data_IF_676542473816
#
_entry.id   IF_676542473816
#
_cell.length_a   1.000
_cell.length_b   1.000
_cell.length_c   1.000
_cell.angle_alpha   90.00
_cell.angle_beta   90.00
_cell.angle_gamma   90.00
#
_symmetry.space_group_name_H-M   'P 1'
#
loop_
_entity.id
_entity.type
_entity.pdbx_description
1 polymer ?
#
# COMPACT_ATOMS: atom_id res chain seq x y z
N UNK A 1 14.47 -15.10 55.28
CA UNK A 1 15.30 -16.20 54.62
C UNK A 1 15.30 -15.99 53.31
N UNK A 2 15.93 -14.74 52.41
CA UNK A 2 15.21 -15.08 51.08
C UNK A 2 15.69 -16.25 49.95
N UNK A 3 14.70 -16.74 49.64
CA UNK A 3 14.96 -17.66 48.19
C UNK A 3 15.32 -17.48 47.01
N UNK A 4 16.01 -17.37 46.52
CA UNK A 4 16.61 -16.95 44.83
C UNK A 4 15.84 -17.23 44.14
N UNK A 5 15.54 -17.04 43.02
CA UNK A 5 14.82 -17.37 41.69
C UNK A 5 16.22 -17.49 40.79
N UNK A 6 16.46 -18.81 40.43
CA UNK A 6 17.22 -19.19 39.40
C UNK A 6 17.14 -18.81 38.11
N UNK A 7 17.98 -17.74 37.40
CA UNK A 7 17.51 -17.29 35.94
C UNK A 7 18.17 -18.34 35.12
N UNK A 8 16.98 -18.51 34.43
CA UNK A 8 17.51 -19.88 32.95
C UNK A 8 18.21 -19.28 32.24
N UNK A 9 19.29 -19.50 32.11
CA UNK A 9 20.25 -19.39 30.48
C UNK A 9 19.56 -19.53 29.54
N UNK A 10 19.43 -18.88 28.69
CA UNK A 10 18.74 -18.88 27.46
C UNK A 10 19.91 -19.19 26.61
N UNK A 11 19.83 -20.74 25.94
CA UNK A 11 21.02 -21.10 24.96
C UNK A 11 21.33 -20.87 23.97
N UNK A 12 22.23 -20.19 23.06
CA UNK A 12 22.56 -19.37 22.54
C UNK A 12 21.78 -20.29 21.23
N UNK A 13 21.57 -19.88 19.90
CA UNK A 13 21.19 -20.43 18.87
C UNK A 13 22.13 -20.16 17.76
N UNK A 14 22.14 -21.85 17.42
CA UNK A 14 22.51 -22.61 16.30
C UNK A 14 23.08 -21.50 15.00
N UNK A 15 24.38 -21.05 14.31
CA UNK A 15 25.03 -20.89 13.28
C UNK A 15 24.30 -21.02 11.80
N UNK A 16 23.09 -21.95 11.58
CA UNK A 16 22.24 -21.96 10.63
C UNK A 16 20.95 -20.72 10.49
N UNK A 17 20.69 -20.49 11.64
CA UNK A 17 19.65 -19.19 11.72
C UNK A 17 20.27 -17.90 12.06
N UNK A 18 20.98 -17.38 10.68
CA UNK A 18 20.81 -15.82 10.78
C UNK A 18 19.31 -15.14 10.58
N UNK A 19 18.31 -15.42 11.73
CA UNK A 19 17.23 -15.36 11.78
C UNK A 19 16.58 -14.14 10.74
N UNK A 20 15.89 -14.50 9.76
CA UNK A 20 15.64 -13.39 9.06
C UNK A 20 14.90 -12.01 9.78
N UNK A 21 15.43 -10.99 9.59
CA UNK A 21 15.70 -9.94 10.52
C UNK A 21 14.33 -9.38 11.24
N UNK A 22 13.70 -9.45 10.07
CA UNK A 22 12.11 -8.65 9.84
C UNK A 22 10.99 -9.68 11.25
N UNK A 23 11.58 -11.07 11.74
CA UNK A 23 10.67 -11.83 12.30
C UNK A 23 11.12 -11.40 13.79
N UNK A 24 9.73 -10.92 14.33
CA UNK A 24 9.94 -10.18 15.66
C UNK A 24 10.64 -9.41 16.05
N UNK A 25 10.76 -8.39 14.36
CA UNK A 25 11.01 -6.99 14.51
C UNK A 25 10.50 -5.81 15.35
N UNK A 26 10.80 -4.55 15.70
CA UNK A 26 9.95 -3.54 15.79
C UNK A 26 10.22 -2.83 15.10
N UNK A 27 9.10 -2.02 14.44
CA UNK A 27 9.09 -1.45 13.18
C UNK A 27 8.38 0.09 13.87
N UNK A 28 9.20 0.92 14.01
CA UNK A 28 8.47 2.62 14.27
C UNK A 28 8.09 2.92 12.65
N UNK A 29 6.23 3.47 12.71
CA UNK A 29 6.37 3.81 11.87
C UNK A 29 6.54 5.41 11.62
N UNK A 30 6.91 6.30 10.46
CA UNK A 30 7.30 7.22 10.39
C UNK A 30 5.89 8.16 9.38
N UNK A 31 5.04 9.20 9.80
CA UNK A 31 4.10 10.15 9.09
C UNK A 31 4.45 11.17 9.06
N UNK A 32 5.34 11.28 7.17
CA UNK A 32 6.45 12.59 6.99
C UNK A 32 5.44 13.53 7.58
N UNK A 33 4.64 13.80 6.46
CA UNK A 33 3.94 15.27 6.93
C UNK A 33 3.88 15.88 8.30
N UNK A 34 4.02 14.59 9.66
CA UNK A 34 3.79 15.25 11.34
C UNK A 34 4.87 14.94 12.20
N UNK A 35 5.94 14.73 11.48
CA UNK A 35 6.98 14.00 12.17
C UNK A 35 7.94 15.76 11.93
N UNK A 36 8.71 15.91 10.99
CA UNK A 36 9.30 17.29 11.45
C UNK A 36 9.55 18.63 10.61
N UNK A 37 9.45 19.39 10.01
CA UNK A 37 9.12 20.36 9.62
C UNK A 37 11.03 21.05 9.67
N UNK A 38 11.20 20.87 8.42
CA UNK A 38 12.65 21.66 8.09
C UNK A 38 12.62 23.11 7.31
N UNK A 39 12.21 23.68 6.94
CA UNK A 39 11.76 24.76 6.10
C UNK A 39 10.15 25.59 6.25
N UNK A 40 10.16 25.34 7.22
CA UNK A 40 8.57 26.33 8.12
C UNK A 40 7.90 26.40 7.04
N UNK A 41 7.27 25.18 6.09
CA UNK A 41 5.87 25.28 5.60
C UNK A 41 4.72 25.18 6.67
N UNK A 42 4.97 24.55 7.17
CA UNK A 42 3.61 23.75 8.79
C UNK A 42 3.41 22.36 8.33
N UNK A 43 4.69 21.55 7.35
CA UNK A 43 4.48 20.28 6.87
C UNK A 43 5.91 19.62 7.08
N UNK A 44 5.59 18.09 7.69
CA UNK A 44 7.26 17.42 7.77
C UNK A 44 7.94 17.01 6.74
N UNK A 45 9.07 16.92 6.71
CA UNK A 45 9.66 16.69 5.36
C UNK A 45 10.78 15.28 5.28
N UNK A 46 11.51 15.08 4.69
CA UNK A 46 12.43 14.02 4.29
C UNK A 46 14.16 14.73 4.96
N UNK A 47 14.03 15.97 4.81
CA UNK A 47 15.19 16.43 5.71
C UNK A 47 15.14 16.09 7.50
N UNK A 48 13.74 16.65 7.77
CA UNK A 48 13.37 16.37 9.21
C UNK A 48 12.94 14.67 9.39
N UNK A 49 13.30 14.03 8.36
CA UNK A 49 13.35 12.76 8.79
C UNK A 49 14.98 11.85 8.87
N UNK A 50 15.33 12.61 8.55
CA UNK A 50 17.15 12.54 8.56
C UNK A 50 17.70 13.22 9.90
N UNK A 51 17.27 14.58 10.10
CA UNK A 51 17.35 14.87 11.41
C UNK A 51 17.07 14.08 12.53
N UNK A 52 15.80 13.47 12.66
CA UNK A 52 15.51 12.17 13.31
C UNK A 52 15.74 10.85 13.83
N UNK A 53 16.73 10.45 12.68
CA UNK A 53 17.05 8.89 12.52
C UNK A 53 18.10 8.72 13.88
N UNK A 54 18.81 9.84 14.66
CA UNK A 54 19.53 9.41 15.46
C UNK A 54 18.89 9.13 16.95
N UNK A 55 17.42 9.94 16.84
CA UNK A 55 15.93 9.53 18.02
C UNK A 55 15.49 8.40 17.77
N UNK A 56 15.15 8.20 16.48
CA UNK A 56 14.31 6.60 16.16
C UNK A 56 15.28 5.29 16.69
N UNK A 57 16.48 5.27 16.03
CA UNK A 57 17.84 4.55 17.05
C UNK A 57 17.76 4.49 18.01
N UNK A 58 17.32 5.91 18.78
CA UNK A 58 17.88 5.60 20.68
C UNK A 58 16.89 5.09 21.18
N UNK A 59 15.25 4.48 20.47
CA UNK A 59 14.29 3.73 20.49
C UNK A 59 14.73 2.29 21.09
N UNK A 60 15.69 1.97 20.37
CA UNK A 60 15.76 0.49 20.20
C UNK A 60 14.66 -0.11 19.14
N UNK A 61 14.48 0.60 18.28
CA UNK A 61 13.60 -0.19 17.04
C UNK A 61 14.21 -1.04 15.89
N UNK A 62 14.16 -1.75 15.70
CA UNK A 62 14.76 -2.49 14.23
C UNK A 62 14.64 -1.91 13.20
N UNK A 63 14.02 -1.02 12.54
CA UNK A 63 13.44 -0.16 11.53
C UNK A 63 12.57 0.89 11.55
N UNK A 64 12.34 1.35 10.29
CA UNK A 64 11.92 2.80 10.52
C UNK A 64 10.80 2.23 8.77
N UNK A 65 9.41 2.72 9.01
CA UNK A 65 8.37 2.33 8.18
C UNK A 65 7.25 3.96 8.19
N UNK A 66 8.22 4.61 6.44
CA UNK A 66 8.02 5.78 6.34
C UNK A 66 6.47 5.49 5.20
N UNK A 67 5.54 6.09 6.04
CA UNK A 67 4.09 6.46 5.10
C UNK A 67 4.59 7.26 4.13
N UNK A 68 3.71 7.20 2.75
CA UNK A 68 3.86 7.80 1.20
C UNK A 68 4.21 9.27 1.68
N UNK A 69 5.80 9.27 0.74
CA UNK A 69 6.37 10.45 0.30
C UNK A 69 6.41 10.88 -0.74
N UNK A 70 5.35 9.84 -1.68
CA UNK A 70 5.98 10.02 -3.16
C UNK A 70 4.76 11.37 -4.14
N UNK A 71 5.02 11.74 -4.99
CA UNK A 71 4.43 12.66 -5.98
C UNK A 71 2.62 12.41 -6.03
N UNK A 72 2.49 13.26 -5.18
CA UNK A 72 1.03 13.16 -4.72
C UNK A 72 -0.12 14.53 -4.99
N UNK A 73 -1.26 14.51 -5.13
CA UNK A 73 -1.92 15.84 -5.27
C UNK A 73 -2.56 16.02 -3.73
N UNK A 74 -2.47 14.80 -2.79
CA UNK A 74 -2.44 15.07 -1.48
C UNK A 74 -3.64 15.06 -1.14
N UNK A 75 -4.81 14.50 -1.88
CA UNK A 75 -6.23 13.98 -1.56
C UNK A 75 -6.40 13.49 -0.80
N UNK A 76 -5.98 12.49 -0.57
CA UNK A 76 -5.61 11.55 0.66
C UNK A 76 -3.93 11.73 1.20
N UNK A 77 -3.92 12.61 1.39
CA UNK A 77 -2.25 13.14 2.03
C UNK A 77 -1.50 12.48 1.49
N UNK A 78 -1.21 11.52 0.31
CA UNK A 78 -0.23 10.74 -0.35
C UNK A 78 -0.06 9.21 -0.76
N UNK A 79 -1.60 9.03 -0.26
CA UNK A 79 -2.12 7.85 -0.52
C UNK A 79 -2.78 7.25 -1.75
N UNK A 80 -2.91 8.68 -2.75
CA UNK A 80 -3.27 9.03 -4.11
C UNK A 80 -1.99 9.33 -4.61
N UNK A 81 -1.15 8.35 -5.29
CA UNK A 81 0.28 8.38 -6.11
C UNK A 81 -0.05 8.94 -7.18
N UNK A 82 0.54 10.17 -7.59
CA UNK A 82 0.28 10.66 -9.07
C UNK A 82 2.17 10.28 -9.59
N UNK A 83 2.92 10.06 -8.96
CA UNK A 83 4.32 9.22 -9.52
C UNK A 83 5.13 7.96 -9.03
N UNK A 84 4.79 7.04 -9.06
CA UNK A 84 5.69 5.82 -8.34
C UNK A 84 7.16 5.58 -7.81
N UNK A 85 7.60 6.77 -8.61
CA UNK A 85 9.19 6.86 -8.71
C UNK A 85 9.74 8.25 -8.23
N UNK A 86 8.64 8.97 -8.57
CA UNK A 86 9.15 10.36 -7.82
C UNK A 86 8.87 10.57 -6.17
N UNK A 87 9.61 11.90 -5.85
CA UNK A 87 9.17 12.05 -4.04
C UNK A 87 8.75 13.86 -4.25
N UNK A 88 7.45 13.67 -4.14
CA UNK A 88 7.08 14.66 -4.23
C UNK A 88 8.06 16.31 -3.51
N UNK A 89 7.87 17.26 -4.21
CA UNK A 89 8.38 18.38 -3.80
C UNK A 89 8.17 19.07 -2.33
N UNK A 90 6.80 18.81 -1.83
CA UNK A 90 6.84 19.11 -0.76
C UNK A 90 7.44 18.02 0.78
N UNK A 91 7.84 16.99 0.07
CA UNK A 91 8.89 16.34 0.99
C UNK A 91 9.94 16.64 0.84
N UNK A 92 10.64 16.96 -0.55
CA UNK A 92 11.98 16.86 -0.59
C UNK A 92 12.40 16.48 -1.75
N UNK A 93 13.47 15.75 -2.21
CA UNK A 93 14.27 15.36 -3.33
C UNK A 93 14.25 13.35 -3.11
N UNK A 94 14.81 13.06 -4.50
CA UNK A 94 14.89 11.77 -4.13
C UNK A 94 16.28 11.96 -3.70
N UNK A 95 17.54 12.63 -3.65
CA UNK A 95 18.38 12.58 -2.99
C UNK A 95 18.43 12.84 -1.81
N UNK A 96 17.35 13.45 -1.24
CA UNK A 96 17.05 13.43 0.63
C UNK A 96 16.65 11.95 0.79
N UNK A 97 15.80 11.28 0.41
CA UNK A 97 15.79 9.95 0.00
C UNK A 97 16.81 9.21 0.52
N UNK A 98 17.59 9.36 -0.67
CA UNK A 98 18.73 8.20 -0.60
C UNK A 98 19.86 8.75 0.74
N UNK A 99 20.15 9.55 0.95
CA UNK A 99 20.69 10.55 2.69
C UNK A 99 19.64 9.68 3.59
N UNK A 100 18.42 9.51 3.62
CA UNK A 100 17.66 9.11 4.84
C UNK A 100 18.09 7.83 4.34
N UNK A 101 18.20 6.60 4.01
CA UNK A 101 18.55 5.31 3.27
C UNK A 101 19.48 5.23 3.65
N UNK A 102 20.55 5.71 3.82
CA UNK A 102 22.02 5.82 4.05
C UNK A 102 22.23 6.11 5.33
N UNK A 103 21.39 7.11 6.27
CA UNK A 103 21.71 7.88 7.45
C UNK A 103 21.19 6.72 8.54
N UNK A 104 19.90 6.13 7.92
CA UNK A 104 19.04 4.95 8.79
C UNK A 104 20.05 3.55 8.89
N UNK A 105 20.66 3.14 7.75
CA UNK A 105 21.55 2.09 7.76
C UNK A 105 22.46 2.75 8.40
N UNK A 106 23.17 3.39 8.52
CA UNK A 106 24.42 3.82 9.60
C UNK A 106 24.22 3.83 10.75
N UNK A 107 22.80 3.76 11.28
CA UNK A 107 22.90 3.31 12.74
C UNK A 107 21.83 2.14 13.00
N UNK A 108 22.26 1.03 11.97
CA UNK A 108 21.62 -0.18 11.75
C UNK A 108 19.92 -0.56 11.72
N UNK A 109 19.71 0.46 11.64
CA UNK A 109 18.19 0.77 11.02
C UNK A 109 17.83 0.18 9.69
N UNK A 110 16.98 -0.55 9.40
CA UNK A 110 16.24 -0.83 8.14
C UNK A 110 14.66 -0.32 7.91
N UNK A 111 14.99 -0.02 6.69
CA UNK A 111 13.84 0.93 6.26
C UNK A 111 13.22 0.55 5.26
N UNK A 112 11.78 0.63 5.99
CA UNK A 112 10.62 0.19 4.52
C UNK A 112 9.31 1.39 4.06
N UNK A 113 9.55 0.98 3.08
CA UNK A 113 8.74 2.57 2.85
C UNK A 113 6.76 1.46 2.12
N UNK A 114 6.11 2.41 2.07
CA UNK A 114 4.83 2.08 1.65
C UNK A 114 4.38 1.83 0.55
N UNK A 115 4.14 0.96 -0.49
CA UNK A 115 3.73 1.25 -1.91
C UNK A 115 1.94 0.77 -1.67
N UNK A 116 1.45 1.46 -2.39
CA UNK A 116 0.47 1.98 -2.61
C UNK A 116 0.09 1.23 -4.07
N UNK A 117 -0.26 0.02 -4.34
CA UNK A 117 -0.31 -1.05 -5.32
C UNK A 117 -1.80 -1.16 -6.27
N UNK A 118 -2.83 -0.56 -5.33
CA UNK A 118 -4.42 -1.32 -5.31
C UNK A 118 -4.81 0.06 -6.49
N UNK A 119 -4.55 0.95 -6.20
CA UNK A 119 -5.09 2.88 -7.06
C UNK A 119 -3.27 3.53 -7.01
N UNK A 120 -3.86 4.17 -8.20
CA UNK A 120 -3.01 5.79 -8.90
C UNK A 120 -4.36 6.80 -8.13
N UNK A 121 -3.46 8.23 -7.78
CA UNK A 121 -3.75 9.25 -8.37
C UNK A 121 -4.90 9.32 -9.63
N UNK A 122 -6.23 9.87 -9.90
CA UNK A 122 -6.28 10.60 -11.11
C UNK A 122 -5.33 11.62 -11.83
N UNK A 123 -4.46 11.68 -11.30
CA UNK A 123 -3.84 12.78 -11.86
C UNK A 123 -2.11 12.05 -12.35
N UNK A 124 -2.24 10.80 -12.11
CA UNK A 124 -0.98 9.49 -12.54
C UNK A 124 -0.60 9.58 -14.18
N UNK A 125 -0.03 9.56 -14.50
CA UNK A 125 0.07 9.69 -16.09
C UNK A 125 -0.62 8.39 -16.81
N UNK A 126 -0.51 6.99 -16.15
CA UNK A 126 -1.33 6.11 -17.19
C UNK A 126 -2.67 6.58 -16.61
N UNK A 127 -3.64 6.88 -15.44
CA UNK A 127 -4.94 7.41 -15.45
C UNK A 127 -5.15 8.39 -16.96
N UNK A 128 -4.34 9.19 -16.56
CA UNK A 128 -4.82 10.24 -17.68
C UNK A 128 -4.90 9.65 -19.24
N UNK A 129 -4.07 8.94 -19.52
CA UNK A 129 -4.17 8.34 -20.73
C UNK A 129 -5.17 7.27 -20.52
N UNK A 130 -5.23 6.30 -19.61
CA UNK A 130 -6.44 5.08 -19.99
C UNK A 130 -8.20 5.71 -19.77
N UNK A 131 -7.97 7.32 -19.66
CA UNK A 131 -9.25 7.99 -19.37
C UNK A 131 -10.06 8.89 -20.80
N UNK A 132 -8.38 8.61 -21.56
CA UNK A 132 -8.91 9.21 -22.76
C UNK A 132 -9.61 8.43 -24.17
N UNK A 133 -10.33 7.48 -23.98
CA UNK A 133 -10.91 7.01 -24.93
C UNK A 133 -10.56 5.18 -24.60
N UNK A 134 -11.52 4.19 -25.33
CA UNK A 134 -11.57 2.85 -24.41
C UNK A 134 -10.77 2.24 -25.58
N UNK A 135 -9.47 2.18 -26.80
CA UNK A 135 -8.26 1.27 -27.19
C UNK A 135 -7.25 2.02 -27.00
N UNK A 136 -6.87 3.15 -26.45
CA UNK A 136 -5.61 3.90 -25.98
C UNK A 136 -4.68 2.35 -25.61
N UNK A 137 -3.23 2.16 -25.17
CA UNK A 137 -2.90 1.41 -24.68
C UNK A 137 -2.59 1.30 -23.27
N UNK A 138 -3.62 1.97 -22.75
CA UNK A 138 -3.42 1.47 -21.31
C UNK A 138 -5.26 1.93 -20.50
N UNK A 139 -6.43 1.68 -22.24
CA UNK A 139 -7.72 1.78 -21.71
C UNK A 139 -7.63 0.37 -20.86
N UNK A 140 -7.18 -0.55 -20.68
CA UNK A 140 -7.66 -1.81 -19.12
C UNK A 140 -6.83 -1.81 -18.48
N UNK A 141 -5.59 -0.33 -18.00
CA UNK A 141 -4.74 -0.43 -16.68
C UNK A 141 -5.79 -0.73 -15.18
N UNK A 142 -7.07 0.14 -15.73
CA UNK A 142 -7.88 0.75 -14.39
C UNK A 142 -9.00 -0.22 -14.91
N UNK A 143 -9.83 -0.39 -13.89
CA UNK A 143 -11.17 -1.06 -14.08
C UNK A 143 -12.49 -0.12 -14.25
N UNK A 144 -12.94 -0.47 -16.05
CA UNK A 144 -13.94 0.34 -16.29
C UNK A 144 -14.46 -0.70 -16.72
N UNK A 145 -16.18 -0.17 -16.19
CA UNK A 145 -17.28 -1.13 -16.66
C UNK A 145 -18.10 0.19 -17.69
N UNK A 146 -18.87 -0.65 -18.72
CA UNK A 146 -20.17 -0.02 -18.87
C UNK A 146 -21.74 0.02 -17.85
N UNK A 147 -21.77 1.12 -18.30
CA UNK A 147 -23.65 1.76 -17.20
C UNK A 147 -24.32 0.73 -17.24
N UNK A 148 -25.02 0.41 -16.75
CA UNK A 148 -26.50 -0.55 -16.72
C UNK A 148 -26.99 0.04 -17.97
N UNK A 149 -28.64 -0.48 -18.51
CA UNK A 149 -29.08 0.41 -19.41
C UNK A 149 -30.01 1.37 -18.95
N UNK A 150 -30.09 2.10 -17.66
CA UNK A 150 -30.59 3.04 -17.19
C UNK A 150 -29.41 4.18 -17.12
N UNK A 151 -28.57 3.52 -17.50
CA UNK A 151 -27.51 4.93 -16.64
C UNK A 151 -26.86 4.44 -15.40
N UNK A 152 -27.35 3.86 -14.52
CA UNK A 152 -26.73 3.47 -12.82
C UNK A 152 -25.17 2.70 -13.51
N UNK A 153 -24.58 2.77 -12.02
CA UNK A 153 -23.42 2.34 -11.43
C UNK A 153 -24.01 0.40 -12.43
N UNK A 154 -22.72 -0.16 -12.64
CA UNK A 154 -22.69 -1.21 -12.95
C UNK A 154 -23.19 -2.42 -11.57
N UNK A 155 -22.59 -2.30 -10.58
CA UNK A 155 -23.25 -2.98 -9.32
C UNK A 155 -23.13 -2.24 -8.34
N UNK A 156 -23.85 -2.42 -6.98
CA UNK A 156 -23.78 -2.15 -5.69
C UNK A 156 -22.77 -1.77 -4.85
N UNK A 157 -21.53 -2.02 -5.41
CA UNK A 157 -20.12 -1.68 -4.44
C UNK A 157 -20.35 -0.39 -4.16
N UNK A 158 -19.60 -0.16 -3.06
CA UNK A 158 -19.49 1.07 -2.20
C UNK A 158 -18.08 1.64 -1.94
N UNK A 159 -17.47 2.99 -1.98
CA UNK A 159 -16.45 3.16 -1.62
C UNK A 159 -16.38 3.33 0.32
N UNK A 160 -14.87 3.19 0.36
CA UNK A 160 -14.97 3.06 2.05
C UNK A 160 -14.89 4.21 2.42
N UNK A 161 -14.66 5.39 1.81
CA UNK A 161 -14.95 7.15 2.20
C UNK A 161 -16.40 7.92 2.04
N UNK A 162 -17.07 6.72 1.19
CA UNK A 162 -18.53 7.32 0.60
C UNK A 162 -19.08 7.47 -0.34
N UNK A 163 -20.21 7.26 -0.80
CA UNK A 163 -20.79 6.99 -1.90
C UNK A 163 -20.50 5.74 -2.09
N UNK A 164 -21.00 5.61 -3.75
CA UNK A 164 -20.53 4.47 -4.06
C UNK A 164 -19.45 4.00 -5.18
N UNK A 165 -19.11 3.12 -5.32
CA UNK A 165 -17.84 3.11 -5.99
C UNK A 165 -17.24 3.20 -7.18
N UNK A 166 -18.34 3.92 -8.00
CA UNK A 166 -17.89 3.79 -9.49
C UNK A 166 -18.15 5.84 -9.78
N UNK A 167 -17.39 6.31 -10.46
CA UNK A 167 -17.80 7.66 -10.56
C UNK A 167 -17.69 7.96 -12.47
N UNK A 168 -18.49 8.34 -13.19
CA UNK A 168 -18.53 8.25 -14.32
C UNK A 168 -17.75 8.96 -15.37
N UNK A 169 -16.88 8.53 -16.33
CA UNK A 169 -16.26 9.62 -17.19
C UNK A 169 -16.89 9.48 -18.59
N UNK A 170 -17.22 11.04 -18.63
CA UNK A 170 -17.88 11.70 -19.92
C UNK A 170 -17.29 10.97 -21.53
N UNK A 171 -15.57 11.12 -21.38
CA UNK A 171 -14.75 10.62 -22.57
C UNK A 171 -15.09 9.23 -23.02
N UNK A 172 -15.07 8.21 -21.81
CA UNK A 172 -15.30 6.85 -22.29
C UNK A 172 -16.74 6.58 -22.33
N UNK A 173 -17.86 7.43 -21.83
CA UNK A 173 -18.64 6.97 -21.15
C UNK A 173 -19.21 5.99 -20.81
N UNK A 174 -17.74 5.64 -19.38
CA UNK A 174 -17.85 4.42 -18.80
C UNK A 174 -17.92 5.25 -17.33
N UNK A 175 -17.82 3.66 -16.46
CA UNK A 175 -17.54 4.43 -14.95
C UNK A 175 -16.30 3.34 -14.83
N UNK A 176 -15.48 4.30 -13.96
CA UNK A 176 -14.50 3.49 -13.20
C UNK A 176 -14.62 3.39 -11.66
N UNK A 177 -14.02 2.06 -11.07
CA UNK A 177 -13.68 2.08 -10.16
C UNK A 177 -12.77 3.03 -9.00
N UNK A 178 -13.55 3.09 -7.95
CA UNK A 178 -12.57 3.93 -6.56
C UNK A 178 -13.14 3.19 -5.57
N UNK A 179 -12.54 2.19 -4.74
CA UNK A 179 -12.72 1.98 -3.76
C UNK A 179 -12.62 3.46 -2.54
N UNK A 180 -11.85 4.37 -2.59
CA UNK A 180 -11.37 4.94 -1.74
C UNK A 180 -11.72 5.95 -2.50
N UNK A 181 -11.31 7.34 -2.22
CA UNK A 181 -11.44 8.61 -2.85
C UNK A 181 -11.67 8.30 -4.77
N UNK A 182 -12.61 9.04 -4.90
CA UNK A 182 -12.97 9.60 -6.72
C UNK A 182 -11.85 9.83 -7.27
N UNK A 183 -10.49 10.44 -6.62
CA UNK A 183 -9.55 10.99 -6.72
C UNK A 183 -8.55 9.78 -7.02
N UNK A 184 -8.74 8.63 -6.70
CA UNK A 184 -7.84 7.11 -6.14
C UNK A 184 -8.75 5.96 -7.46
N UNK A 185 -8.58 6.08 -8.46
CA UNK A 185 -8.97 5.24 -9.33
C UNK A 185 -8.37 3.86 -9.29
N UNK A 186 -9.02 2.64 -8.80
CA UNK A 186 -8.21 1.33 -8.96
C UNK A 186 -7.89 0.75 -9.92
N UNK A 187 -6.68 0.55 -10.19
CA UNK A 187 -5.89 -0.62 -10.79
C UNK A 187 -6.32 -2.08 -11.75
N UNK A 188 -6.93 -2.16 -12.76
CA UNK A 188 -6.85 -3.51 -12.73
C UNK A 188 -5.53 -4.26 -12.80
N UNK A 189 -5.10 -4.84 -11.58
CA UNK A 189 -4.49 -5.90 -11.32
C UNK A 189 -4.75 -7.34 -11.96
N UNK A 190 -5.70 -7.44 -12.49
CA UNK A 190 -5.67 -8.85 -13.74
C UNK A 190 -5.15 -8.42 -14.48
N UNK A 191 -5.00 -7.44 -15.27
CA UNK A 191 -4.06 -6.83 -16.38
C UNK A 191 -2.66 -7.35 -16.18
N UNK A 192 -1.97 -8.30 -16.80
CA UNK A 192 -0.55 -8.46 -16.48
C UNK A 192 0.61 -7.12 -16.77
N UNK A 193 0.45 -6.37 -17.88
CA UNK A 193 1.13 -5.52 -17.98
C UNK A 193 1.14 -4.13 -17.12
N UNK A 194 -0.39 -4.15 -15.73
CA UNK A 194 -0.33 -3.46 -14.65
C UNK A 194 0.86 -4.00 -13.55
N UNK A 195 0.46 -5.20 -13.56
CA UNK A 195 1.41 -5.69 -12.64
C UNK A 195 3.10 -5.80 -12.85
N UNK A 196 3.14 -5.98 -14.07
CA UNK A 196 4.94 -5.61 -14.85
C UNK A 196 5.13 -4.36 -14.45
N UNK A 197 4.56 -3.50 -15.03
CA UNK A 197 4.67 -1.98 -14.34
C UNK A 197 4.81 -1.50 -12.70
N UNK A 198 3.72 -2.36 -11.88
CA UNK A 198 3.93 -2.26 -10.53
C UNK A 198 5.63 -3.08 -10.05
N UNK A 199 5.83 -4.53 -10.53
CA UNK A 199 7.00 -4.97 -10.20
C UNK A 199 8.36 -3.91 -10.80
N UNK A 200 8.22 -3.27 -11.81
CA UNK A 200 9.32 -2.35 -11.68
C UNK A 200 9.36 -1.18 -11.19
N UNK A 201 8.33 -0.85 -10.66
CA UNK A 201 8.02 0.39 -9.64
C UNK A 201 9.12 -0.09 -8.12
N UNK A 202 8.78 -2.08 -8.03
CA UNK A 202 9.12 -2.32 -6.79
C UNK A 202 10.70 -2.38 -6.76
N UNK A 203 11.36 -2.74 -8.24
CA UNK A 203 12.66 -3.03 -8.38
C UNK A 203 13.02 -1.66 -8.04
N UNK A 204 12.68 -0.41 -9.12
CA UNK A 204 13.18 1.09 -8.62
C UNK A 204 13.68 1.35 -7.03
N UNK A 205 12.60 0.88 -5.89
CA UNK A 205 12.78 0.80 -4.79
C UNK A 205 13.95 0.47 -3.73
N UNK A 206 14.01 -1.24 -4.01
CA UNK A 206 14.51 -1.79 -4.11
C UNK A 206 16.37 -1.52 -4.34
N UNK A 207 16.52 -1.26 -5.47
CA UNK A 207 18.06 -0.91 -6.46
C UNK A 207 18.55 0.08 -5.16
N UNK A 208 17.29 1.19 -4.40
CA UNK A 208 18.26 2.29 -3.94
C UNK A 208 18.18 2.11 -2.59
N UNK A 209 17.91 0.30 -2.49
CA UNK A 209 18.77 0.03 -0.60
C UNK A 209 17.29 0.29 0.11
N UNK A 210 16.48 0.47 0.26
CA UNK A 210 15.34 -0.37 1.26
C UNK A 210 15.22 -1.26 1.49
N UNK A 211 14.73 -1.84 2.53
CA UNK A 211 14.93 -2.77 2.98
C UNK A 211 13.56 -4.06 2.90
N UNK A 212 11.78 -3.24 2.59
CA UNK A 212 11.03 -3.65 2.38
C UNK A 212 9.99 -2.65 2.57
N UNK A 213 8.84 -3.48 2.01
CA UNK A 213 7.78 -2.34 1.80
C UNK A 213 6.94 -3.17 3.03
N UNK A 214 5.80 -1.94 2.94
CA UNK A 214 4.38 -2.10 4.12
C UNK A 214 4.03 -2.01 2.58
N UNK A 215 2.73 -2.68 1.90
CA UNK A 215 1.53 -2.65 1.23
C UNK A 215 0.33 -2.56 1.52
N UNK A 216 -0.43 -1.36 0.95
CA UNK A 216 -1.30 -0.91 1.09
C UNK A 216 -2.04 -1.43 0.70
N UNK A 217 -3.80 -1.35 1.40
CA UNK A 217 -4.80 -1.99 1.46
C UNK A 217 -4.78 -2.81 0.19
N UNK A 218 -4.09 -4.30 0.80
CA UNK A 218 -3.45 -5.32 -0.30
C UNK A 218 -4.81 -5.96 -0.98
N UNK A 219 -5.73 -6.29 0.22
CA UNK A 219 -6.75 -6.78 -0.41
C UNK A 219 -8.02 -6.45 -0.95
N UNK A 220 -7.66 -5.20 -1.37
CA UNK A 220 -8.37 -4.25 -2.57
C UNK A 220 -7.52 -4.40 -3.85
N UNK A 221 -6.62 -5.17 -4.10
CA UNK A 221 -5.22 -5.08 -5.18
C UNK A 221 -6.38 -5.81 -6.32
N UNK A 222 -7.64 -6.62 -6.00
CA UNK A 222 -8.35 -7.28 -7.15
C UNK A 222 -9.59 -7.51 -6.97
N UNK A 223 -10.99 -6.87 -7.69
CA UNK A 223 -11.95 -6.76 -7.89
C UNK A 223 -12.39 -8.52 -8.28
N UNK A 224 -14.07 -8.11 -8.23
CA UNK A 224 -14.48 -9.59 -9.08
C UNK A 224 -14.69 -9.07 -10.85
N UNK A 225 -14.05 -9.87 -11.94
CA UNK A 225 -14.07 -9.92 -12.89
C UNK A 225 -15.79 -9.80 -13.92
N UNK A 226 -16.75 -10.34 -12.80
CA UNK A 226 -17.85 -10.15 -12.89
C UNK A 226 -18.79 -9.32 -12.85
N UNK A 227 -18.05 -8.88 -12.04
CA UNK A 227 -18.42 -7.24 -11.16
C UNK A 227 -19.88 -7.35 -10.76
N UNK A 228 -20.19 -8.78 -10.00
CA UNK A 228 -21.49 -9.46 -9.21
C UNK A 228 -21.72 -8.00 -7.96
N UNK A 229 -23.04 -8.26 -7.74
CA UNK A 229 -23.20 -7.35 -6.53
C UNK A 229 -22.40 -7.92 -5.38
N UNK A 230 -22.58 -7.22 -4.31
CA UNK A 230 -22.03 -7.89 -2.93
C UNK A 230 -23.44 -8.02 -2.29
N UNK A 231 -23.54 -9.19 -1.80
CA UNK A 231 -24.67 -9.74 -0.96
C UNK A 231 -24.91 -8.46 0.44
N UNK A 232 -25.98 -8.35 1.25
CA UNK A 232 -26.47 -7.29 2.33
C UNK A 232 -26.11 -7.97 3.40
N UNK A 233 -25.16 -7.56 4.19
CA UNK A 233 -24.92 -7.71 5.49
C UNK A 233 -26.14 -8.27 6.13
N UNK A 234 -25.86 -9.13 7.38
CA UNK A 234 -26.99 -9.56 7.95
C UNK A 234 -26.24 -9.42 9.62
N UNK A 235 -25.36 -9.49 9.88
CA UNK A 235 -24.68 -9.58 11.11
C UNK A 235 -24.13 -8.26 11.08
N UNK A 236 -24.14 -7.59 12.15
CA UNK A 236 -23.24 -6.44 12.78
C UNK A 236 -22.72 -6.77 13.77
N UNK A 237 -21.32 -6.94 13.97
CA UNK A 237 -20.59 -6.65 15.23
C UNK A 237 -20.39 -5.40 16.21
N UNK A 238 -20.86 -4.26 15.43
CA UNK A 238 -20.91 -3.03 15.66
C UNK A 238 -21.67 -2.44 14.89
N UNK A 239 -22.14 -1.26 15.50
CA UNK A 239 -23.56 -0.39 14.50
C UNK A 239 -22.43 -0.13 13.18
N UNK A 240 -23.05 -0.10 12.24
CA UNK A 240 -22.39 0.34 10.98
C UNK A 240 -22.26 1.33 10.68
N UNK A 241 -20.97 2.27 10.77
CA UNK A 241 -20.71 3.70 10.76
C UNK A 241 -20.81 3.90 9.42
N UNK A 242 -20.82 3.44 8.27
CA UNK A 242 -20.86 3.62 6.29
C UNK A 242 -21.64 3.19 5.90
N UNK A 243 -22.00 3.47 4.61
CA UNK A 243 -22.62 2.62 4.14
C UNK A 243 -22.40 1.21 3.18
N UNK A 244 -20.94 1.22 3.33
CA UNK A 244 -19.53 0.37 3.06
C UNK A 244 -19.80 -0.96 3.58
N UNK A 245 -20.28 -0.28 5.31
CA UNK A 245 -20.29 -1.51 6.23
C UNK A 245 -21.51 -2.21 6.12
N UNK A 246 -22.84 -2.34 5.51
CA UNK A 246 -23.94 -2.85 5.16
C UNK A 246 -23.87 -4.01 4.24
N UNK A 247 -22.76 -4.01 3.50
CA UNK A 247 -22.46 -5.48 2.32
C UNK A 247 -21.26 -6.19 3.15
N UNK A 248 -21.57 -7.43 3.01
CA UNK A 248 -20.56 -8.40 2.46
C UNK A 248 -19.21 -8.41 2.03
N UNK A 249 -18.34 -7.94 2.08
CA UNK A 249 -17.15 -7.50 1.05
C UNK A 249 -16.84 -9.38 0.58
N UNK A 250 -17.25 -9.77 -0.58
CA UNK A 250 -17.29 -10.36 -1.27
C UNK A 250 -16.94 -10.56 -2.61
N UNK A 251 -17.47 -9.72 -3.16
CA UNK A 251 -16.86 -9.42 -4.63
C UNK A 251 -16.31 -8.54 -5.14
N UNK A 252 -16.32 -7.05 -4.65
CA UNK A 252 -15.29 -6.14 -4.61
C UNK A 252 -14.23 -5.98 -4.21
N UNK A 253 -13.65 -6.79 -3.61
CA UNK A 253 -11.90 -7.28 -2.51
C UNK A 253 -12.21 -8.30 -2.55
N UNK A 254 -10.44 -9.03 -2.27
CA UNK A 254 -10.30 -10.08 -1.89
C UNK A 254 -10.29 -11.05 -2.57
N UNK A 255 -10.14 -11.06 -3.93
CA UNK A 255 -10.00 -11.72 -4.90
C UNK A 255 -8.93 -13.07 -4.69
N UNK A 256 -9.72 -14.11 -4.96
CA UNK A 256 -8.47 -15.53 -4.98
C UNK A 256 -7.63 -15.76 -5.70
N UNK A 257 -7.27 -14.75 -6.42
CA UNK A 257 -6.07 -14.06 -7.17
C UNK A 257 -5.09 -13.33 -6.87
N UNK A 258 -4.99 -12.63 -5.85
CA UNK A 258 -4.13 -11.83 -5.15
C UNK A 258 -2.80 -12.40 -5.00
N UNK A 259 -3.06 -13.79 -4.24
CA UNK A 259 -1.80 -14.51 -4.18
C UNK A 259 -0.88 -14.70 -4.94
N UNK A 260 -1.49 -14.75 -6.57
CA UNK A 260 -0.74 -15.13 -7.71
C UNK A 260 -0.31 -13.57 -7.71
N UNK A 261 -0.82 -12.66 -7.87
CA UNK A 261 0.42 -11.54 -7.92
C UNK A 261 1.57 -11.68 -6.84
N UNK A 262 1.11 -11.85 -5.67
CA UNK A 262 2.08 -12.02 -4.33
C UNK A 262 3.24 -12.56 -4.68
N UNK A 263 3.05 -14.04 -5.37
CA UNK A 263 4.09 -14.53 -5.71
C UNK A 263 4.81 -14.16 -7.27
N UNK A 264 4.22 -13.24 -7.45
CA UNK A 264 5.18 -12.78 -8.77
C UNK A 264 6.23 -11.27 -7.66
N UNK A 265 5.43 -10.39 -7.11
CA UNK A 265 5.70 -9.65 -5.62
C UNK A 265 7.14 -10.15 -5.43
N UNK A 266 7.03 -11.77 -4.51
CA UNK A 266 7.95 -11.92 -3.65
C UNK A 266 9.16 -12.43 -4.32
N UNK A 267 8.94 -12.90 -6.11
CA UNK A 267 9.96 -13.15 -6.84
C UNK A 267 10.84 -11.99 -7.17
N UNK A 268 10.26 -10.87 -7.40
CA UNK A 268 11.00 -9.42 -7.20
C UNK A 268 11.97 -9.62 -5.77
N UNK A 269 11.17 -9.55 -4.69
CA UNK A 269 11.99 -9.53 -3.35
C UNK A 269 12.75 -10.16 -3.24
N UNK A 270 13.11 -11.47 -3.95
CA UNK A 270 13.79 -12.40 -3.78
C UNK A 270 15.16 -11.93 -4.67
N UNK A 271 15.16 -11.00 -5.51
CA UNK A 271 16.05 -10.60 -6.65
C UNK A 271 16.67 -10.03 -5.27
N UNK A 272 16.28 -9.67 -4.42
CA UNK A 272 17.15 -8.98 -3.51
C UNK A 272 17.09 -9.26 -1.55
N UNK A 273 18.36 -10.29 -1.39
CA UNK A 273 18.24 -10.77 -0.16
C UNK A 273 18.07 -10.16 1.49
N UNK A 274 17.06 -10.67 1.79
CA UNK A 274 17.00 -9.77 3.19
C UNK A 274 15.95 -8.62 2.99
N UNK A 275 15.00 -8.87 2.34
CA UNK A 275 14.19 -7.43 1.87
C UNK A 275 12.72 -7.86 2.51
N UNK A 276 11.89 -7.45 3.16
CA UNK A 276 10.95 -7.86 3.70
C UNK A 276 9.44 -6.93 3.27
N UNK A 277 8.39 -8.17 2.97
CA UNK A 277 6.96 -6.91 3.23
C UNK A 277 6.00 -7.50 4.13
N UNK A 278 5.06 -6.51 4.79
CA UNK A 278 4.32 -6.50 5.38
C UNK A 278 3.12 -6.09 5.02
N UNK A 279 2.06 -6.46 4.87
CA UNK A 279 0.47 -6.15 3.91
C UNK A 279 -0.85 -5.70 5.20
N UNK A 280 -1.20 -4.49 4.49
CA UNK A 280 -2.19 -3.96 5.76
C UNK A 280 -3.39 -5.08 5.14
N UNK A 281 -3.78 -5.56 5.56
CA UNK A 281 -5.33 -6.51 5.15
C UNK A 281 -6.55 -5.88 6.43
N UNK A 282 -7.79 -5.19 5.45
CA UNK A 282 -8.57 -5.06 6.41
C UNK A 282 -9.60 -5.89 6.29
N UNK A 283 -11.02 -5.56 7.25
CA UNK A 283 -12.12 -6.25 6.74
C UNK A 283 -12.16 -7.81 7.95
N UNK A 284 -13.55 -8.29 8.16
CA UNK A 284 -13.82 -9.33 8.76
C UNK A 284 -13.38 -10.86 8.40
N UNK A 285 -12.67 -10.97 7.05
CA UNK A 285 -11.74 -12.26 6.64
C UNK A 285 -10.40 -11.71 6.83
N UNK A 286 -9.59 -10.77 7.46
CA UNK A 286 -8.37 -10.41 7.67
C UNK A 286 -7.62 -11.60 8.07
N UNK A 287 -7.95 -12.29 9.00
CA UNK A 287 -6.98 -13.56 9.43
C UNK A 287 -7.20 -14.61 8.58
N UNK A 288 -8.14 -14.74 7.66
CA UNK A 288 -7.84 -16.42 6.66
C UNK A 288 -7.24 -15.39 5.63
N UNK A 289 -7.25 -14.13 5.31
CA UNK A 289 -6.94 -13.56 3.91
C UNK A 289 -4.84 -13.23 4.60
N UNK A 290 -4.66 -12.88 6.06
CA UNK A 290 -3.07 -12.79 5.99
C UNK A 290 -2.55 -14.04 6.28
N UNK A 291 -3.09 -15.39 6.38
CA UNK A 291 -2.67 -16.79 5.73
C UNK A 291 -2.57 -17.07 4.51
N UNK A 292 -3.23 -16.50 3.82
CA UNK A 292 -3.43 -17.20 2.01
C UNK A 292 -2.10 -16.20 1.74
N UNK A 293 -2.05 -15.12 1.82
CA UNK A 293 -1.11 -13.99 1.85
C UNK A 293 0.33 -14.66 2.37
N UNK A 294 0.56 -15.81 3.08
CA UNK A 294 1.70 -15.80 3.71
C UNK A 294 1.82 -17.11 3.57
N UNK A 295 0.91 -18.12 2.78
CA UNK A 295 1.65 -19.56 2.08
C UNK A 295 2.41 -19.35 1.17
#
# INVERSE_FOLDING_TARGET
>A
MKTAETAQTRSAPRAEDAAAWWRGAAIYQVYPRSFKDTNGDGVGDLKGCIEGVDHIASLGVDAVWLSPFFTSPMHDFGYDVADYRGVDPLFGTLADFDEFVKRAHGRDLKVIIDQVYSHTSDQHAWFKESRQSRDNPKADWYVWADPRPDGSPPNNWMSVFGGGAWEWDARRRQYFLHNFLVQQPDLNLHNKAVQDAILDVARFWLARGVDGFRLDALNFAMHDPQLRDNPPKKIFRRPPGRPFDFQEQRHQMSHPDIPKFLERLRGVIDEFPGRFTVAEVGGERAFEEMKLFTT
#
